data_IF_917233732746
#
_entry.id   IF_917233732746
#
_cell.length_a   1.000
_cell.length_b   1.000
_cell.length_c   1.000
_cell.angle_alpha   90.00
_cell.angle_beta   90.00
_cell.angle_gamma   90.00
#
_symmetry.space_group_name_H-M   'P 1'
#
loop_
_entity.id
_entity.type
_entity.pdbx_description
1 polymer ?
#
# COMPACT_ATOMS: atom_id res chain seq x y z
N UNK A 1 -4.47 -22.80 -10.38
CA UNK A 1 -3.62 -21.79 -10.51
C UNK A 1 -4.83 -21.06 -9.22
N UNK A 2 -4.27 -20.75 -7.84
CA UNK A 2 -4.93 -19.90 -7.05
C UNK A 2 -4.79 -18.40 -7.33
N UNK A 3 -5.72 -17.62 -7.50
CA UNK A 3 -6.06 -16.39 -7.79
C UNK A 3 -5.44 -15.94 -6.18
N UNK A 4 -4.30 -15.55 -5.84
CA UNK A 4 -3.90 -14.71 -4.56
C UNK A 4 -5.09 -13.43 -4.62
N UNK A 5 -6.40 -13.03 -4.44
CA UNK A 5 -6.57 -12.06 -4.25
C UNK A 5 -6.30 -11.43 -3.34
N UNK A 6 -5.47 -9.80 -3.66
CA UNK A 6 -4.67 -9.08 -2.58
C UNK A 6 -6.13 -8.56 -1.77
N UNK A 7 -5.89 -8.59 -0.24
CA UNK A 7 -6.91 -8.09 -0.02
C UNK A 7 -6.65 -6.78 0.35
N UNK A 8 -7.70 -5.78 0.22
CA UNK A 8 -7.39 -4.49 -0.12
C UNK A 8 -6.99 -4.00 1.80
N UNK A 9 -5.98 -2.99 1.14
CA UNK A 9 -4.81 -2.80 2.54
C UNK A 9 -5.97 -1.62 3.03
N UNK A 10 -6.17 -1.00 3.88
CA UNK A 10 -6.44 0.29 4.41
C UNK A 10 -5.43 0.83 5.78
N UNK A 11 -5.78 2.08 5.32
CA UNK A 11 -4.46 3.38 6.36
C UNK A 11 -5.69 4.06 6.57
N UNK A 12 -5.06 4.44 7.97
CA UNK A 12 -5.90 5.76 8.65
C UNK A 12 -4.60 6.93 8.75
N UNK A 13 -5.77 7.74 7.83
CA UNK A 13 -4.74 9.08 7.63
C UNK A 13 -5.63 10.17 7.92
N UNK A 14 -5.31 10.66 8.98
CA UNK A 14 -5.41 12.21 9.79
C UNK A 14 -7.04 11.44 10.34
N UNK A 15 -7.26 10.67 11.10
CA UNK A 15 -8.39 10.36 11.16
C UNK A 15 -9.03 9.42 10.04
N UNK A 16 -9.26 9.66 8.56
CA UNK A 16 -10.04 9.50 7.98
C UNK A 16 -9.26 7.89 7.29
N UNK A 17 -10.47 6.88 7.16
CA UNK A 17 -9.92 5.67 6.31
C UNK A 17 -9.82 5.41 5.14
N UNK A 18 -8.55 5.34 4.91
CA UNK A 18 -8.24 5.36 2.88
C UNK A 18 -8.02 3.80 2.32
N UNK A 19 -8.97 3.31 1.59
CA UNK A 19 -8.53 1.55 1.10
C UNK A 19 -8.03 1.88 -0.19
N UNK A 20 -7.43 0.89 -0.45
CA UNK A 20 -6.49 0.83 -1.57
C UNK A 20 -7.02 -0.80 -1.91
N UNK A 21 -7.15 -0.70 -3.45
CA UNK A 21 -8.15 -2.13 -4.09
C UNK A 21 -6.87 -2.51 -4.54
N UNK A 22 -5.95 -1.73 -5.25
CA UNK A 22 -4.96 -1.90 -6.32
C UNK A 22 -3.25 -1.40 -5.89
N UNK A 23 -1.90 -1.67 -6.05
CA UNK A 23 -1.08 -0.82 -6.17
C UNK A 23 -1.49 0.77 -7.33
N UNK A 24 -2.19 0.73 -8.13
CA UNK A 24 -2.17 1.90 -8.63
C UNK A 24 -3.18 2.84 -7.77
N UNK A 25 -3.51 2.55 -6.74
CA UNK A 25 -4.61 3.08 -5.38
C UNK A 25 -3.49 3.55 -4.61
N UNK A 26 -2.85 2.66 -4.50
CA UNK A 26 -1.64 3.58 -3.37
C UNK A 26 -0.83 4.40 -3.56
N UNK A 27 0.15 4.24 -4.78
CA UNK A 27 0.75 4.81 -5.97
C UNK A 27 0.28 6.16 -6.02
N UNK A 28 -0.88 6.47 -6.70
CA UNK A 28 -1.80 7.44 -6.51
C UNK A 28 -1.91 8.10 -5.38
N UNK A 29 -1.70 7.69 -4.94
CA UNK A 29 -2.47 8.61 -3.22
C UNK A 29 -0.78 8.88 -2.84
N UNK A 30 0.16 8.29 -2.87
CA UNK A 30 1.12 8.67 -2.49
C UNK A 30 2.09 10.08 -3.83
N UNK A 31 1.52 9.68 -4.88
CA UNK A 31 1.94 10.68 -5.70
C UNK A 31 1.46 12.29 -5.02
N UNK A 32 0.62 12.47 -4.66
CA UNK A 32 0.21 13.72 -3.56
C UNK A 32 0.29 13.72 -2.47
N UNK A 33 1.45 12.88 -1.65
CA UNK A 33 1.84 13.01 -0.26
C UNK A 33 3.03 13.23 -0.20
N UNK A 34 3.42 14.67 0.78
CA UNK A 34 4.32 15.31 0.86
C UNK A 34 5.87 13.97 0.77
N UNK A 35 5.68 12.96 1.79
CA UNK A 35 6.76 11.89 1.66
C UNK A 35 6.96 10.81 0.47
N UNK A 36 6.24 11.46 -1.08
CA UNK A 36 6.32 10.87 -2.13
C UNK A 36 8.20 10.83 -2.57
N UNK A 37 8.81 12.42 -2.12
CA UNK A 37 9.99 12.82 -2.97
C UNK A 37 11.10 11.45 -2.10
N UNK A 38 10.97 10.92 -0.94
CA UNK A 38 11.71 9.85 -0.09
C UNK A 38 11.18 8.42 -0.63
N UNK A 39 10.22 8.07 -1.51
CA UNK A 39 9.42 6.83 -2.05
C UNK A 39 9.33 6.30 -3.10
N UNK A 40 9.96 7.88 -3.81
CA UNK A 40 9.94 7.47 -5.67
C UNK A 40 10.52 5.89 -5.77
N UNK A 41 11.47 5.30 -5.47
CA UNK A 41 12.24 4.31 -5.83
C UNK A 41 11.24 2.92 -5.19
N UNK A 42 10.58 3.35 -4.51
CA UNK A 42 9.20 2.21 -3.63
C UNK A 42 8.31 2.10 -4.85
N UNK A 43 8.17 3.22 -5.10
CA UNK A 43 6.73 3.53 -6.08
C UNK A 43 6.55 2.44 -7.60
N UNK A 44 8.19 3.37 -7.63
CA UNK A 44 8.15 2.48 -8.96
C UNK A 44 8.44 1.08 -9.36
N UNK A 45 9.09 0.41 -8.08
CA UNK A 45 8.52 -1.16 -7.81
C UNK A 45 7.40 -1.63 -7.75
N UNK A 46 6.40 -0.79 -7.19
CA UNK A 46 5.16 -1.09 -6.73
C UNK A 46 4.55 -0.88 -8.54
N UNK A 47 4.61 0.22 -9.53
CA UNK A 47 4.37 0.42 -10.36
C UNK A 47 4.56 -1.03 -11.93
N UNK A 48 5.73 -1.42 -11.45
CA UNK A 48 6.42 -2.35 -12.11
C UNK A 48 6.05 -3.81 -12.00
N UNK A 49 5.59 -4.11 -10.87
CA UNK A 49 5.24 -5.59 -9.99
C UNK A 49 3.95 -6.20 -10.52
N UNK A 50 3.96 -6.27 -12.02
CA UNK A 50 3.14 -7.85 -12.83
C UNK A 50 2.85 -9.01 -12.16
N UNK A 51 3.75 -9.74 -11.52
CA UNK A 51 3.73 -10.73 -11.08
C UNK A 51 3.13 -10.83 -9.55
N UNK A 52 2.12 -11.94 -9.33
CA UNK A 52 1.53 -12.30 -8.15
C UNK A 52 2.44 -12.11 -7.03
N UNK A 53 3.42 -12.78 -6.91
CA UNK A 53 4.63 -12.70 -5.52
C UNK A 53 5.59 -11.32 -5.48
N UNK A 54 5.70 -10.46 -6.70
CA UNK A 54 5.90 -8.97 -6.97
C UNK A 54 4.86 -8.53 -6.26
N UNK A 55 3.92 -8.44 -6.38
CA UNK A 55 2.95 -7.48 -6.08
C UNK A 55 2.58 -7.58 -4.68
N UNK A 56 2.11 -9.14 -4.31
CA UNK A 56 2.60 -9.73 -2.27
C UNK A 56 4.37 -8.38 -1.77
N UNK A 57 4.82 -8.69 -2.47
CA UNK A 57 6.72 -7.95 -1.91
C UNK A 57 5.95 -6.78 -2.01
N UNK A 58 5.23 -6.11 -2.94
CA UNK A 58 4.92 -4.67 -3.51
C UNK A 58 4.29 -4.01 -2.25
N UNK A 59 3.33 -4.91 -1.99
CA UNK A 59 2.30 -4.39 -0.71
C UNK A 59 2.74 -4.26 0.79
N UNK A 60 3.76 -5.60 0.97
CA UNK A 60 4.14 -5.34 2.06
C UNK A 60 5.07 -4.40 2.41
N UNK A 61 6.07 -4.14 1.31
CA UNK A 61 7.10 -3.09 1.58
C UNK A 61 6.50 -1.54 1.93
N UNK A 62 5.12 -1.72 0.95
CA UNK A 62 4.42 -0.30 0.87
C UNK A 62 3.78 0.00 2.67
N UNK A 63 3.05 -1.22 3.24
CA UNK A 63 2.64 -1.38 4.56
C UNK A 63 3.82 -1.08 5.78
N UNK A 64 5.23 -1.61 5.38
CA UNK A 64 6.25 -1.16 6.23
C UNK A 64 6.28 -0.03 5.98
N UNK A 65 6.68 0.31 4.83
CA UNK A 65 6.81 2.33 4.58
C UNK A 65 5.80 3.39 5.15
N UNK A 66 4.66 2.92 5.44
CA UNK A 66 3.49 3.69 5.36
C UNK A 66 3.79 3.80 7.37
N UNK A 67 4.01 2.32 7.98
CA UNK A 67 4.13 2.58 9.22
C UNK A 67 5.21 3.00 9.78
N UNK A 68 6.50 3.10 9.15
CA UNK A 68 7.51 3.68 9.46
C UNK A 68 7.71 5.51 9.50
N UNK A 69 6.66 5.63 8.44
CA UNK A 69 6.38 7.59 8.48
C UNK A 69 5.25 7.34 9.37
N UNK A 70 4.71 6.91 9.79
CA UNK A 70 4.03 7.16 10.68
C UNK A 70 2.36 7.17 10.18
N UNK A 71 2.56 7.40 8.87
CA UNK A 71 0.99 7.27 8.23
C UNK A 71 -0.05 6.04 8.33
N UNK A 72 -0.54 5.91 9.56
CA UNK A 72 -0.56 4.71 10.39
C UNK A 72 -1.96 4.35 9.68
N UNK A 73 -1.24 2.55 9.48
CA UNK A 73 -2.06 1.44 8.57
C UNK A 73 -3.18 0.97 9.98
N UNK A 74 -4.40 1.71 9.64
CA UNK A 74 -5.20 1.08 10.55
C UNK A 74 -5.58 -0.52 10.49
N UNK A 75 -4.92 -1.58 11.06
CA UNK A 75 -4.97 -2.54 10.95
C UNK A 75 -6.27 -3.60 10.42
N UNK A 76 -6.46 -4.48 9.91
CA UNK A 76 -7.31 -5.19 8.83
C UNK A 76 -8.03 -5.76 10.26
N UNK A 77 -9.24 -4.71 10.73
CA UNK A 77 -10.55 -5.12 11.63
C UNK A 77 -10.79 -6.82 11.01
N UNK A 78 -10.35 -7.36 12.12
CA UNK A 78 -10.85 -8.53 12.68
C UNK A 78 -12.16 -9.07 13.04
N UNK A 79 -12.73 -9.82 11.35
CA UNK A 79 -13.92 -9.75 11.84
C UNK A 79 -14.16 -10.89 12.70
N UNK A 80 -14.69 -10.35 13.62
CA UNK A 80 -15.65 -11.41 14.60
C UNK A 80 -16.44 -11.96 14.15
#
# INVERSE_FOLDING_TARGET
MQTVSSAPMTLLVDGSRVVFRSLDDAVGFMKGHPSYEHAEMLMDQMEAASHPELERRAWQAFATFTQAMGISSGAPARLS
#
